data_IF_968614284883
#
_entry.id   IF_968614284883
#
_cell.length_a   1.000
_cell.length_b   1.000
_cell.length_c   1.000
_cell.angle_alpha   90.00
_cell.angle_beta   90.00
_cell.angle_gamma   90.00
#
_symmetry.space_group_name_H-M   'P 1'
#
loop_
_entity.id
_entity.type
_entity.pdbx_description
1 polymer ?
#
# COMPACT_ATOMS: atom_id res chain seq x y z
N UNK A 1 -11.14 -18.52 -54.20
CA UNK A 1 -11.48 -19.58 -52.49
C UNK A 1 -10.61 -19.68 -51.42
N UNK A 2 -9.68 -20.12 -52.25
CA UNK A 2 -8.06 -20.56 -51.33
C UNK A 2 -7.47 -19.68 -51.14
N UNK A 3 -7.64 -18.65 -51.96
CA UNK A 3 -6.60 -17.35 -51.79
C UNK A 3 -7.00 -16.46 -50.92
N UNK A 4 -8.65 -16.10 -50.28
CA UNK A 4 -9.03 -15.62 -49.54
C UNK A 4 -9.08 -16.36 -48.33
N UNK A 5 -8.86 -17.58 -47.99
CA UNK A 5 -9.11 -18.32 -46.63
C UNK A 5 -7.10 -18.42 -46.02
N UNK A 6 -5.93 -18.47 -47.37
CA UNK A 6 -4.84 -17.93 -47.22
C UNK A 6 -4.57 -16.84 -46.37
N UNK A 7 -5.53 -15.61 -47.35
CA UNK A 7 -4.80 -14.38 -46.74
C UNK A 7 -5.88 -14.29 -45.10
N UNK A 8 -6.75 -14.61 -44.73
CA UNK A 8 -7.52 -14.54 -43.81
C UNK A 8 -6.68 -15.23 -42.62
N UNK A 9 -5.98 -16.44 -42.90
CA UNK A 9 -5.04 -17.21 -42.29
C UNK A 9 -3.95 -16.48 -41.91
N UNK A 10 -3.37 -15.71 -43.07
CA UNK A 10 -2.13 -15.13 -42.47
C UNK A 10 -2.51 -14.07 -41.82
N UNK A 11 -3.43 -13.20 -42.41
CA UNK A 11 -3.58 -11.77 -40.95
C UNK A 11 -4.14 -12.00 -39.63
N UNK A 12 -4.83 -12.94 -39.54
CA UNK A 12 -4.93 -13.78 -38.37
C UNK A 12 -3.30 -14.31 -37.28
N UNK A 13 -2.49 -14.84 -38.13
CA UNK A 13 -1.46 -15.50 -37.38
C UNK A 13 -0.62 -14.23 -37.21
N UNK A 14 -0.78 -13.43 -37.74
CA UNK A 14 0.27 -11.61 -37.90
C UNK A 14 -0.78 -11.07 -36.74
N UNK A 15 -1.97 -11.21 -35.97
CA UNK A 15 -2.57 -10.55 -35.15
C UNK A 15 -2.74 -11.15 -34.14
N UNK A 16 -2.38 -12.56 -33.72
CA UNK A 16 -2.01 -13.13 -32.83
C UNK A 16 -0.34 -12.98 -32.26
N UNK A 17 0.43 -12.86 -33.07
CA UNK A 17 1.94 -12.49 -32.46
C UNK A 17 1.98 -10.96 -32.45
N UNK A 18 1.29 -10.13 -32.95
CA UNK A 18 1.04 -8.59 -32.35
C UNK A 18 0.46 -8.81 -30.98
N UNK A 19 -0.56 -9.29 -30.69
CA UNK A 19 -1.07 -9.36 -29.54
C UNK A 19 0.39 -9.65 -28.39
N UNK A 20 0.51 -11.16 -28.98
CA UNK A 20 2.16 -11.58 -27.68
C UNK A 20 3.16 -10.54 -27.67
N UNK A 21 2.95 -10.22 -28.48
CA UNK A 21 4.27 -9.25 -28.56
C UNK A 21 4.14 -7.76 -27.74
N UNK A 22 2.50 -7.41 -27.46
CA UNK A 22 2.52 -6.18 -27.04
C UNK A 22 2.43 -6.73 -25.91
N UNK A 23 1.88 -7.88 -25.03
CA UNK A 23 1.41 -8.55 -23.92
C UNK A 23 2.72 -8.72 -23.65
N UNK A 24 3.89 -9.24 -24.04
CA UNK A 24 5.28 -9.42 -23.82
C UNK A 24 5.46 -8.19 -23.91
N UNK A 25 5.65 -7.10 -24.29
CA UNK A 25 6.13 -6.12 -24.02
C UNK A 25 5.25 -5.32 -23.14
N UNK A 26 4.28 -5.54 -22.35
CA UNK A 26 3.20 -4.94 -21.09
C UNK A 26 4.07 -5.43 -20.32
N UNK A 27 4.67 -7.05 -19.97
CA UNK A 27 4.70 -7.25 -18.94
C UNK A 27 6.11 -7.55 -18.66
N UNK A 28 7.22 -6.92 -19.72
CA UNK A 28 8.58 -7.10 -19.49
C UNK A 28 8.69 -5.11 -19.18
N UNK A 29 7.98 -4.44 -19.41
CA UNK A 29 8.28 -3.03 -19.04
C UNK A 29 7.77 -3.31 -17.45
N UNK A 30 6.07 -3.84 -17.16
CA UNK A 30 6.17 -3.85 -15.82
C UNK A 30 7.14 -4.55 -14.73
N UNK A 31 7.99 -5.19 -15.30
CA UNK A 31 9.03 -5.80 -14.55
C UNK A 31 10.47 -5.42 -14.20
N UNK A 32 10.65 -4.29 -15.60
CA UNK A 32 11.48 -3.18 -15.67
C UNK A 32 11.30 -2.35 -14.47
N UNK A 33 9.78 -2.02 -14.53
CA UNK A 33 9.75 -1.07 -13.53
C UNK A 33 10.21 -1.21 -12.56
N UNK A 34 9.76 -2.17 -11.54
CA UNK A 34 10.50 -2.89 -10.67
C UNK A 34 11.62 -3.06 -10.29
N UNK A 35 12.87 -2.80 -10.81
CA UNK A 35 13.89 -2.65 -10.50
C UNK A 35 14.38 -1.49 -11.01
N UNK A 36 13.83 -0.55 -11.73
CA UNK A 36 13.95 1.04 -11.15
C UNK A 36 14.18 1.40 -10.30
N UNK A 37 13.21 0.57 -9.28
CA UNK A 37 12.85 0.89 -7.85
C UNK A 37 13.95 0.33 -7.08
N UNK A 38 14.87 0.17 -7.50
CA UNK A 38 16.19 0.10 -6.26
C UNK A 38 17.00 0.72 -6.68
N UNK A 39 16.90 2.37 -7.52
CA UNK A 39 17.82 3.59 -7.59
C UNK A 39 16.95 4.33 -6.88
N UNK A 40 17.94 5.29 -5.64
CA UNK A 40 17.36 6.61 -4.93
C UNK A 40 16.90 7.66 -5.41
N UNK A 41 15.96 7.37 -6.82
CA UNK A 41 15.32 8.56 -6.75
C UNK A 41 14.69 9.12 -5.74
N UNK A 42 15.11 10.74 -5.61
CA UNK A 42 14.41 11.63 -4.84
C UNK A 42 12.66 11.04 -5.17
N UNK A 43 12.08 10.19 -4.51
CA UNK A 43 10.58 9.80 -4.77
C UNK A 43 9.80 10.85 -4.24
N UNK A 44 8.77 11.48 -4.73
CA UNK A 44 8.04 11.97 -4.86
C UNK A 44 7.13 11.28 -3.47
N UNK A 45 7.14 11.83 -2.18
CA UNK A 45 6.95 11.66 -1.68
C UNK A 45 5.51 10.72 -0.73
N UNK A 46 5.64 9.21 -1.23
CA UNK A 46 4.95 8.31 -1.16
C UNK A 46 3.49 8.98 -0.08
N UNK A 47 3.92 9.29 0.90
CA UNK A 47 3.42 9.30 2.46
C UNK A 47 3.84 10.98 2.75
N UNK A 48 3.38 11.38 3.74
CA UNK A 48 3.81 12.46 4.52
C UNK A 48 5.52 11.94 4.95
N UNK A 49 6.00 12.88 5.21
CA UNK A 49 7.79 12.53 5.36
C UNK A 49 7.87 12.96 6.69
N UNK A 50 8.82 12.38 7.19
CA UNK A 50 8.94 12.41 8.50
C UNK A 50 9.40 13.21 9.00
N UNK A 51 9.22 14.23 10.62
CA UNK A 51 8.42 15.38 10.82
C UNK A 51 7.25 15.99 10.61
N UNK A 52 6.82 15.98 9.39
CA UNK A 52 5.02 16.52 8.67
C UNK A 52 3.93 16.01 10.33
N UNK A 53 3.49 16.69 10.20
CA UNK A 53 1.91 16.43 11.00
C UNK A 53 1.15 15.78 9.92
N UNK A 54 0.15 14.66 10.51
CA UNK A 54 -0.87 14.38 9.80
C UNK A 54 -2.27 15.32 10.17
N UNK A 55 -2.76 15.16 9.30
CA UNK A 55 -4.14 15.82 9.09
C UNK A 55 -5.01 15.34 10.17
N UNK A 56 -6.48 15.81 10.55
CA UNK A 56 -7.09 15.56 11.51
C UNK A 56 -8.10 14.07 10.72
N UNK A 57 -8.15 13.05 11.19
CA UNK A 57 -9.28 12.01 10.62
C UNK A 57 -9.62 11.38 12.00
N UNK A 58 -11.06 10.56 11.05
CA UNK A 58 -12.07 10.03 12.09
C UNK A 58 -12.49 9.29 11.58
N UNK A 59 -12.06 7.72 11.90
CA UNK A 59 -12.54 6.44 11.22
C UNK A 59 -12.47 5.48 12.18
N UNK A 60 -13.64 4.15 11.71
CA UNK A 60 -14.12 3.11 12.77
C UNK A 60 -13.42 2.09 11.83
N UNK A 61 -12.61 1.24 12.80
CA UNK A 61 -12.04 -0.27 12.12
C UNK A 61 -13.24 -0.83 12.38
N UNK A 62 -12.98 -2.29 11.50
CA UNK A 62 -13.88 -3.48 11.40
C UNK A 62 -14.51 -3.65 12.15
N UNK A 63 -13.94 -3.75 13.38
CA UNK A 63 -14.50 -4.55 14.91
C UNK A 63 -15.17 -3.30 15.36
N UNK A 64 -15.50 -1.93 15.06
CA UNK A 64 -16.27 -0.85 15.54
C UNK A 64 -15.88 0.03 16.62
N UNK A 65 -14.18 -0.67 16.42
CA UNK A 65 -13.54 0.48 17.53
C UNK A 65 -13.14 1.47 16.93
N UNK A 66 -13.54 3.14 17.38
CA UNK A 66 -13.46 4.62 16.57
C UNK A 66 -11.81 4.73 17.19
N UNK A 67 -10.97 5.60 16.00
CA UNK A 67 -9.97 5.80 15.76
C UNK A 67 -9.84 7.25 15.15
N UNK A 68 -8.84 8.27 16.17
CA UNK A 68 -9.20 9.76 15.35
C UNK A 68 -7.53 10.50 16.32
N UNK A 69 -7.31 11.30 15.61
CA UNK A 69 -6.07 12.03 16.05
C UNK A 69 -6.23 12.45 17.64
N UNK A 70 -6.80 12.54 18.34
CA UNK A 70 -7.55 12.50 19.86
C UNK A 70 -6.85 11.63 20.40
N UNK A 71 -7.37 10.04 19.84
CA UNK A 71 -7.51 8.78 20.61
C UNK A 71 -5.75 8.29 21.04
N UNK A 72 -4.79 8.57 19.44
CA UNK A 72 -3.53 8.66 20.14
C UNK A 72 -2.78 8.86 20.76
N UNK A 73 -2.62 7.94 21.72
CA UNK A 73 -2.43 8.52 23.41
C UNK A 73 -0.53 7.66 23.44
N UNK A 74 -0.62 6.86 22.55
CA UNK A 74 0.70 6.17 22.18
C UNK A 74 1.69 5.68 20.70
N UNK A 75 2.71 6.24 20.23
CA UNK A 75 3.17 5.77 19.57
C UNK A 75 2.57 4.55 18.38
N UNK A 76 1.60 5.09 16.77
CA UNK A 76 1.16 3.79 15.90
C UNK A 76 1.68 3.74 14.73
N UNK A 77 1.70 2.34 14.44
CA UNK A 77 2.18 2.02 13.36
C UNK A 77 1.07 1.65 12.45
N UNK A 78 0.97 2.30 11.14
CA UNK A 78 0.05 3.23 10.10
C UNK A 78 0.74 1.88 9.57
N UNK A 79 -0.04 1.39 8.08
CA UNK A 79 0.06 0.53 7.49
C UNK A 79 -0.90 0.90 6.14
N UNK A 80 -0.76 1.24 4.87
CA UNK A 80 -1.82 1.07 3.91
C UNK A 80 -1.80 0.59 3.13
N UNK A 81 -2.46 -0.41 2.21
CA UNK A 81 -2.91 -1.20 1.10
C UNK A 81 -3.94 -0.77 0.63
N UNK A 82 -3.40 -1.36 -0.68
CA UNK A 82 -4.57 -1.47 -1.63
C UNK A 82 -4.79 -2.97 -2.58
N UNK A 83 -6.01 -3.55 -3.32
CA UNK A 83 -6.27 -4.79 -3.54
C UNK A 83 -5.21 -4.90 -5.38
N UNK A 84 -4.47 -6.02 -5.11
CA UNK A 84 -4.02 -6.15 -6.56
C UNK A 84 -2.80 -5.13 -6.96
N UNK A 85 -2.53 -4.66 -5.94
CA UNK A 85 -1.17 -4.09 -5.74
C UNK A 85 0.30 -5.32 -5.70
N UNK A 86 0.80 -5.64 -6.71
CA UNK A 86 2.19 -6.78 -6.06
C UNK A 86 2.74 -6.78 -4.67
N UNK A 87 3.60 -5.22 -5.00
CA UNK A 87 4.32 -4.64 -3.76
C UNK A 87 3.50 -5.23 -2.27
N UNK A 88 2.17 -4.72 -2.22
CA UNK A 88 0.82 -4.79 -0.96
C UNK A 88 1.42 -6.11 -0.88
N UNK A 89 0.92 -7.59 -1.49
CA UNK A 89 0.89 -8.70 -1.18
C UNK A 89 2.31 -9.46 -0.34
N UNK A 90 3.03 -8.85 -0.93
CA UNK A 90 4.80 -9.03 -0.32
C UNK A 90 4.96 -8.49 1.07
N UNK A 91 4.21 -7.02 1.51
CA UNK A 91 4.66 -6.71 2.46
C UNK A 91 3.47 -6.80 3.87
N UNK A 92 2.51 -7.38 2.80
CA UNK A 92 1.34 -7.61 4.44
C UNK A 92 2.08 -8.56 5.19
N UNK A 93 2.65 -9.45 5.04
CA UNK A 93 3.31 -10.89 5.86
C UNK A 93 3.82 -9.47 6.75
N UNK A 94 5.01 -9.58 5.98
CA UNK A 94 6.16 -8.98 7.10
C UNK A 94 5.70 -7.18 8.25
N UNK A 95 4.35 -6.68 7.63
CA UNK A 95 3.40 -5.65 8.58
C UNK A 95 3.11 -6.24 9.47
N UNK A 96 2.55 -7.67 9.11
CA UNK A 96 1.66 -8.45 10.26
C UNK A 96 2.71 -8.96 11.79
N UNK A 97 4.01 -9.59 11.00
CA UNK A 97 4.92 -10.05 11.96
C UNK A 97 5.66 -8.46 13.01
N UNK A 98 5.41 -7.42 11.96
CA UNK A 98 5.95 -6.35 12.71
C UNK A 98 5.17 -5.90 13.97
N UNK A 99 3.51 -5.65 13.64
CA UNK A 99 2.47 -5.52 14.08
C UNK A 99 2.23 -6.34 15.51
N UNK A 100 2.48 -7.48 14.86
CA UNK A 100 2.55 -8.58 16.74
C UNK A 100 3.47 -8.25 17.83
N UNK A 101 4.66 -7.63 17.05
CA UNK A 101 5.87 -7.43 18.20
C UNK A 101 5.79 -5.90 18.76
N UNK A 102 4.69 -4.83 18.14
CA UNK A 102 4.29 -3.46 18.22
C UNK A 102 4.28 -3.15 19.76
N UNK A 103 5.04 -1.96 20.50
CA UNK A 103 4.35 -1.66 21.89
C UNK A 103 2.90 -1.09 21.87
N UNK A 104 2.67 -1.33 22.53
CA UNK A 104 0.89 -1.07 22.60
C UNK A 104 -0.44 -2.22 22.08
N UNK A 105 0.55 -3.23 21.42
CA UNK A 105 -0.19 -4.21 21.03
C UNK A 105 -0.85 -4.02 19.88
N UNK A 106 -2.07 -4.51 19.34
CA UNK A 106 -3.37 -4.52 18.50
C UNK A 106 -3.63 -3.37 18.27
N UNK A 107 -4.29 -2.43 19.93
CA UNK A 107 -4.37 -1.25 19.85
C UNK A 107 -3.83 -0.05 19.04
N UNK A 108 -2.42 -0.57 18.94
CA UNK A 108 -1.72 1.06 18.74
C UNK A 108 -1.21 0.84 16.71
N UNK A 109 -1.90 -0.79 16.48
CA UNK A 109 -1.58 -0.52 14.73
C UNK A 109 -2.80 -0.51 13.89
N UNK A 110 -2.42 0.25 13.26
CA UNK A 110 -3.62 0.70 11.86
C UNK A 110 -3.32 0.11 10.52
N UNK A 111 -4.41 -0.61 10.56
CA UNK A 111 -4.33 -0.96 8.70
C UNK A 111 -5.37 -0.80 7.69
N UNK A 112 -4.99 0.36 6.77
CA UNK A 112 -5.67 0.93 6.11
C UNK A 112 -5.72 0.01 4.80
N UNK A 113 -7.19 -0.31 4.46
CA UNK A 113 -7.32 -1.19 3.73
C UNK A 113 -8.36 -0.34 2.32
N UNK A 114 -7.30 0.03 1.32
CA UNK A 114 -8.40 1.04 0.35
C UNK A 114 -8.79 -0.02 -1.11
N UNK A 115 -10.22 0.38 -1.00
CA UNK A 115 -11.25 -0.40 -1.60
C UNK A 115 -12.45 -0.70 -0.87
N UNK A 116 -13.05 -2.08 -1.87
CA UNK A 116 -14.33 -2.39 -1.32
C UNK A 116 -14.06 -3.31 0.01
N UNK A 117 -15.40 -3.92 0.79
CA UNK A 117 -14.97 -4.82 1.96
C UNK A 117 -14.86 -6.19 1.37
N UNK A 118 -15.30 -6.57 -0.17
CA UNK A 118 -15.01 -7.73 -0.67
C UNK A 118 -14.01 -7.78 -1.74
N UNK A 119 -13.13 -7.00 -1.75
CA UNK A 119 -11.94 -6.40 -2.48
C UNK A 119 -10.70 -6.63 -1.99
N UNK A 120 -11.07 -6.56 -0.51
CA UNK A 120 -10.02 -5.96 0.40
C UNK A 120 -10.24 -7.51 1.53
N UNK A 121 -11.21 -8.24 1.20
CA UNK A 121 -10.92 -9.43 2.11
C UNK A 121 -10.14 -10.17 2.94
N UNK A 122 -9.18 -10.83 2.05
CA UNK A 122 -8.02 -11.31 1.92
C UNK A 122 -7.47 -10.85 2.97
N UNK A 123 -7.41 -9.43 2.66
CA UNK A 123 -5.74 -8.58 3.50
C UNK A 123 -6.59 -8.19 5.47
N UNK A 124 -8.00 -8.16 4.57
CA UNK A 124 -8.87 -7.99 6.50
C UNK A 124 -8.00 -9.18 7.33
N UNK A 125 -8.51 -10.78 6.16
CA UNK A 125 -8.18 -11.97 7.41
C UNK A 125 -7.33 -11.81 7.96
N UNK A 126 -6.00 -11.03 7.07
CA UNK A 126 -4.69 -11.60 7.33
C UNK A 126 -4.17 -10.28 8.88
N UNK A 127 -4.87 -9.26 8.67
CA UNK A 127 -4.38 -8.12 9.55
C UNK A 127 -5.45 -7.89 10.34
N UNK A 128 -6.73 -8.23 10.65
CA UNK A 128 -7.65 -8.22 12.08
C UNK A 128 -6.87 -9.02 13.27
N UNK A 129 -6.41 -9.80 13.34
CA UNK A 129 -5.86 -10.86 14.40
C UNK A 129 -4.62 -9.57 14.89
N UNK A 130 -3.93 -8.60 14.39
CA UNK A 130 -2.90 -8.18 14.73
C UNK A 130 -2.86 -6.53 15.01
N UNK A 131 -3.69 -5.89 13.81
CA UNK A 131 -4.14 -4.56 13.59
C UNK A 131 -5.71 -3.88 14.29
N UNK A 132 -5.96 -2.80 14.15
CA UNK A 132 -7.47 -2.29 13.79
C UNK A 132 -6.86 -1.96 12.48
N UNK A 133 -8.04 -2.52 11.53
CA UNK A 133 -8.52 -2.73 10.14
C UNK A 133 -9.54 -1.60 9.91
N UNK A 134 -8.87 -0.68 8.61
CA UNK A 134 -10.06 -0.14 8.51
C UNK A 134 -10.26 0.54 6.78
N UNK A 135 -11.22 -0.12 6.32
CA UNK A 135 -11.61 0.10 5.40
C UNK A 135 -12.52 1.62 4.62
N UNK A 136 -11.44 2.01 3.33
CA UNK A 136 -11.67 3.36 3.25
C UNK A 136 -11.16 3.51 1.58
N UNK A 137 -12.03 4.80 1.07
CA UNK A 137 -11.81 5.26 -0.05
C UNK A 137 -10.36 5.85 -0.39
N UNK A 138 -9.89 6.06 -1.77
CA UNK A 138 -8.95 6.18 -1.58
C UNK A 138 -8.95 7.95 -1.38
N UNK A 139 -8.04 8.85 -0.71
CA UNK A 139 -8.06 9.76 -0.45
C UNK A 139 -9.25 10.23 0.27
N UNK A 140 -9.48 10.27 1.08
CA UNK A 140 -10.56 9.57 2.16
C UNK A 140 -10.16 9.47 3.83
N UNK A 141 -10.69 9.60 4.66
CA UNK A 141 -10.09 9.43 5.91
C UNK A 141 -8.36 9.33 6.26
N UNK A 142 -7.95 8.34 6.45
CA UNK A 142 -6.53 8.66 7.06
C UNK A 142 -5.46 8.28 5.72
N UNK A 143 -5.97 7.91 4.88
CA UNK A 143 -4.96 7.71 3.40
C UNK A 143 -4.78 9.58 3.08
N UNK A 144 -5.89 10.49 3.53
CA UNK A 144 -6.26 11.70 3.23
C UNK A 144 -4.93 12.51 4.20
N UNK A 145 -4.97 11.95 5.79
CA UNK A 145 -4.53 12.82 6.45
C UNK A 145 -3.11 12.49 6.19
N UNK A 146 -2.79 10.95 5.77
CA UNK A 146 -1.49 10.64 5.42
C UNK A 146 -0.80 10.98 4.40
N UNK A 147 -1.51 12.06 3.38
CA UNK A 147 -1.36 12.50 2.22
C UNK A 147 -0.97 10.95 1.13
N UNK A 148 -1.01 9.98 1.53
CA UNK A 148 -1.22 8.89 0.64
C UNK A 148 -1.12 9.27 -1.33
N UNK A 149 0.19 9.01 -1.68
CA UNK A 149 0.17 8.93 -3.16
C UNK A 149 0.43 7.02 -3.75
N UNK A 150 0.38 6.50 -3.08
CA UNK A 150 0.86 5.37 -3.78
C UNK A 150 0.92 4.30 -2.52
N UNK A 151 1.10 2.87 -2.96
CA UNK A 151 0.86 1.79 -1.90
C UNK A 151 2.02 0.84 -2.54
N UNK A 152 2.44 0.01 -1.59
CA UNK A 152 2.10 0.21 0.04
C UNK A 152 2.89 1.30 0.40
N UNK A 153 2.25 2.10 1.66
CA UNK A 153 2.69 3.52 2.56
C UNK A 153 2.30 2.71 3.89
N UNK A 154 3.76 2.91 3.96
CA UNK A 154 3.92 2.42 6.04
C UNK A 154 4.66 4.10 6.66
N UNK A 155 3.79 4.20 8.30
CA UNK A 155 4.16 5.57 8.49
C UNK A 155 4.03 5.07 10.14
N UNK A 156 5.02 5.43 10.84
CA UNK A 156 5.32 5.76 12.20
C UNK A 156 4.78 6.64 12.42
N UNK A 157 3.28 6.81 13.78
CA UNK A 157 3.17 8.32 14.22
C UNK A 157 3.51 8.38 15.65
N UNK A 158 3.70 9.77 15.97
CA UNK A 158 4.10 9.60 17.54
C UNK A 158 2.79 9.87 18.30
N UNK A 159 2.83 10.45 19.57
CA UNK A 159 1.39 11.10 20.57
C UNK A 159 0.65 12.10 19.70
N UNK A 160 1.52 12.85 19.23
CA UNK A 160 1.23 13.91 19.02
C UNK A 160 0.58 14.05 17.14
N UNK A 161 0.61 12.79 16.59
CA UNK A 161 -0.10 12.98 15.42
C UNK A 161 1.49 13.37 14.48
N UNK A 162 2.60 13.24 14.73
CA UNK A 162 3.37 13.76 13.95
C UNK A 162 4.45 12.12 13.40
N UNK A 163 4.50 12.39 12.18
CA UNK A 163 5.36 11.01 11.63
C UNK A 163 6.75 11.32 11.85
N UNK A 164 7.08 9.92 12.66
CA UNK A 164 8.34 9.82 12.82
C UNK A 164 9.60 8.91 11.82
N UNK A 165 9.07 8.42 11.17
CA UNK A 165 9.37 7.69 10.27
C UNK A 165 8.36 7.08 8.94
N UNK A 166 8.56 6.94 7.40
CA UNK A 166 7.24 6.71 6.27
C UNK A 166 8.31 6.17 5.62
N UNK A 167 7.90 5.20 4.81
CA UNK A 167 8.37 4.86 3.60
C UNK A 167 7.39 3.59 3.04
N UNK A 168 7.72 2.92 2.06
CA UNK A 168 6.81 1.86 1.08
C UNK A 168 7.71 0.52 2.20
N UNK A 169 8.82 0.34 2.51
CA UNK A 169 9.14 -0.76 3.39
C UNK A 169 9.47 -0.44 5.07
N UNK A 170 9.32 -2.00 5.61
CA UNK A 170 9.59 -1.74 7.09
C UNK A 170 11.09 -1.12 7.38
N UNK A 171 12.23 -1.54 6.60
CA UNK A 171 13.38 -0.90 7.31
C UNK A 171 13.30 0.87 6.93
N UNK A 172 12.50 1.35 5.97
CA UNK A 172 12.36 2.74 6.22
C UNK A 172 11.95 3.52 7.18
N UNK A 173 10.65 2.43 8.49
CA UNK A 173 10.88 2.66 9.77
C UNK A 173 11.95 2.67 10.80
N UNK A 174 12.70 1.64 10.57
CA UNK A 174 14.12 1.64 11.38
C UNK A 174 14.74 2.64 11.28
N UNK A 175 15.18 3.31 10.00
CA UNK A 175 15.85 4.80 10.27
C UNK A 175 15.32 5.73 10.60
N UNK A 176 15.16 5.83 11.58
CA UNK A 176 14.69 6.54 13.12
C UNK A 176 15.74 8.02 12.39
N UNK A 177 15.44 9.19 12.18
CA UNK A 177 15.83 10.47 11.88
C UNK A 177 16.04 10.60 13.34
N UNK A 178 17.26 10.33 14.21
CA UNK A 178 17.88 10.97 15.70
C UNK A 178 17.88 12.56 15.68
N UNK A 179 17.08 13.46 14.79
CA UNK A 179 17.26 14.76 15.06
C UNK A 179 16.13 15.69 14.87
N UNK A 180 15.32 16.05 15.53
CA UNK A 180 16.42 16.88 16.86
C UNK A 180 14.99 17.71 17.71
#
# INVERSE_FOLDING_TARGET
>A
MPFLTALVLGVGVLCLIDLVLTVGVIRRLRAHEEMLSERPVVSPSIVLPPGAMIGGFSAVSTDGVHVSDETLTEPVLVGVFSPGCSACHDRLPQFAERARSFPGGRGNVLAVLVGTEEEVADERRTLEPVALVLIEEYGTGLTKALQVNGFPSLALVDVRGRVVASGTTLEDLDKIPVHA
#
